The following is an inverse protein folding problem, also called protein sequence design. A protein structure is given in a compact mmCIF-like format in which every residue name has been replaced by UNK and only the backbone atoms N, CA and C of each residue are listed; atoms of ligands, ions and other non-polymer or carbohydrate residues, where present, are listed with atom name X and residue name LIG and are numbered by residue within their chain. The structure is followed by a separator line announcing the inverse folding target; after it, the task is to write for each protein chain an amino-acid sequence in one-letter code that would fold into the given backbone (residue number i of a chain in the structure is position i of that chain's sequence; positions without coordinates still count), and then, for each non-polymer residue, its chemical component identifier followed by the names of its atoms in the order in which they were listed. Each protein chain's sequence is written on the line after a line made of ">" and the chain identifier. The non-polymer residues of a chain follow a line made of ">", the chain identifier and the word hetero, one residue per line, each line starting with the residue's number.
data_IF_140238310313
#
_entry.id   IF_140238310313
#
_cell.length_a   1.000
_cell.length_b   1.000
_cell.length_c   1.000
_cell.angle_alpha   90.00
_cell.angle_beta   90.00
_cell.angle_gamma   90.00
#
_symmetry.space_group_name_H-M   'P 1'
#
loop_
_entity.id
_entity.type
_entity.pdbx_description
1 polymer ?
#
# COMPACT_ATOMS: atom_id res chain seq x y z
N UNK A 1 22.59 16.58 10.88
CA UNK A 1 21.68 17.55 10.92
C UNK A 1 21.04 17.48 9.72
N UNK A 2 21.08 17.28 8.32
CA UNK A 2 19.79 17.05 7.13
C UNK A 2 19.06 15.70 7.52
N UNK A 3 19.61 14.83 7.95
CA UNK A 3 19.15 13.16 7.94
C UNK A 3 17.95 13.15 9.32
N UNK A 4 18.62 13.91 10.29
CA UNK A 4 17.75 13.65 11.66
C UNK A 4 16.14 14.51 11.52
N UNK A 5 16.64 15.98 10.30
CA UNK A 5 15.49 16.53 10.04
C UNK A 5 14.57 16.02 9.20
N UNK A 6 14.68 15.01 8.19
CA UNK A 6 13.88 14.06 7.47
C UNK A 6 13.61 12.97 7.66
N UNK A 7 14.17 12.49 9.56
CA UNK A 7 13.32 11.75 10.18
C UNK A 7 11.96 12.54 11.55
N UNK A 8 12.56 13.52 11.33
CA UNK A 8 11.23 14.42 12.09
C UNK A 8 10.11 14.08 11.70
N UNK A 9 10.61 14.87 10.35
CA UNK A 9 9.47 14.75 9.36
C UNK A 9 8.31 13.75 8.31
N UNK A 10 9.25 12.95 9.03
CA UNK A 10 9.28 11.17 8.71
C UNK A 10 7.83 10.76 10.26
N UNK A 11 8.29 11.22 10.71
CA UNK A 11 7.77 10.81 11.64
C UNK A 11 6.55 11.64 12.39
N UNK A 12 6.60 12.54 12.02
CA UNK A 12 5.38 13.95 11.65
C UNK A 12 4.16 13.17 10.90
N UNK A 13 4.79 12.68 9.56
CA UNK A 13 3.78 12.58 8.89
C UNK A 13 3.43 11.34 8.90
N UNK A 14 3.92 9.84 10.00
CA UNK A 14 3.30 8.71 10.35
C UNK A 14 2.68 9.26 11.40
N UNK A 15 2.56 9.95 12.35
CA UNK A 15 1.77 10.42 13.66
C UNK A 15 0.58 10.70 13.11
N UNK A 16 0.71 11.67 11.95
CA UNK A 16 -0.66 12.20 11.74
C UNK A 16 -1.55 11.17 10.83
N UNK A 17 -0.67 10.56 10.06
CA UNK A 17 -1.28 9.07 9.66
C UNK A 17 -1.99 8.48 10.11
N UNK A 18 -1.64 7.54 11.23
CA UNK A 18 -1.70 7.20 12.80
C UNK A 18 -2.92 7.51 12.90
N UNK A 19 -3.47 9.33 13.32
CA UNK A 19 -4.30 10.00 13.96
C UNK A 19 -6.00 9.93 12.68
N UNK A 20 -5.67 9.26 11.58
CA UNK A 20 -6.35 8.46 10.37
C UNK A 20 -6.71 7.53 10.22
N UNK A 21 -5.60 6.49 10.66
CA UNK A 21 -5.96 4.94 9.51
C UNK A 21 -4.96 3.96 10.53
N UNK A 22 -5.88 3.20 10.96
CA UNK A 22 -4.61 1.52 11.60
C UNK A 22 -3.85 1.10 10.90
N UNK A 23 -4.25 1.34 9.20
CA UNK A 23 -3.13 0.95 8.62
C UNK A 23 -2.43 1.23 8.52
N UNK A 24 -2.12 2.66 8.86
CA UNK A 24 -0.93 3.24 8.75
C UNK A 24 0.26 2.56 10.20
N UNK A 25 -0.13 2.29 10.89
CA UNK A 25 0.87 1.28 11.36
C UNK A 25 1.79 0.20 11.08
N UNK A 26 1.32 -0.43 9.46
CA UNK A 26 2.25 -0.80 8.98
C UNK A 26 3.30 0.24 8.24
N UNK A 27 3.40 1.40 8.26
CA UNK A 27 4.64 1.33 7.79
C UNK A 27 5.69 2.40 8.92
N UNK A 28 5.48 1.76 10.46
CA UNK A 28 6.30 1.79 11.57
C UNK A 28 7.66 1.05 10.92
N UNK A 29 7.20 -0.32 10.50
CA UNK A 29 8.84 -1.46 10.04
C UNK A 29 9.87 -0.47 9.31
N UNK A 30 8.59 0.13 8.09
CA UNK A 30 9.06 0.67 7.29
C UNK A 30 10.15 1.82 7.39
N UNK A 31 9.89 2.92 7.89
CA UNK A 31 10.79 3.88 8.60
C UNK A 31 11.48 3.75 9.58
N UNK A 32 11.23 2.45 10.40
CA UNK A 32 12.35 1.80 11.23
C UNK A 32 13.58 0.91 10.50
N UNK A 33 12.62 0.40 9.36
CA UNK A 33 14.25 0.00 9.05
C UNK A 33 15.11 0.88 7.99
N UNK A 34 14.66 2.16 7.31
CA UNK A 34 15.45 2.77 6.37
C UNK A 34 15.86 3.72 7.83
N UNK A 35 15.17 3.90 9.12
CA UNK A 35 16.23 4.51 9.86
C UNK A 35 17.65 4.25 10.70
N UNK A 36 17.40 2.51 11.08
CA UNK A 36 18.26 2.21 11.25
C UNK A 36 19.60 1.77 9.93
N UNK A 37 19.03 1.26 8.38
CA UNK A 37 20.24 1.73 7.65
C UNK A 37 20.85 2.77 7.78
N UNK A 38 19.89 4.08 7.85
CA UNK A 38 20.74 5.15 7.85
C UNK A 38 21.60 5.68 8.92
N UNK A 39 21.19 4.64 10.28
CA UNK A 39 22.68 4.92 11.32
C UNK A 39 23.57 3.46 10.98
N UNK A 40 23.43 2.58 10.30
CA UNK A 40 24.87 1.98 9.89
C UNK A 40 25.55 2.49 9.40
N UNK A 41 25.13 3.56 8.19
CA UNK A 41 25.93 4.96 7.63
C UNK A 41 26.65 5.32 8.32
N UNK A 42 26.07 6.53 9.59
CA UNK A 42 26.24 7.07 10.33
C UNK A 42 27.95 6.86 11.30
N UNK A 43 28.53 7.81 11.78
CA UNK A 43 29.86 7.77 12.90
C UNK A 43 28.93 8.12 14.51
N UNK A 44 29.37 7.67 15.41
CA UNK A 44 28.97 7.79 16.65
C UNK A 44 27.56 6.93 16.97
N UNK A 45 27.55 6.96 18.37
CA UNK A 45 26.15 5.77 18.97
C UNK A 45 25.72 7.04 19.44
N UNK A 46 25.24 8.25 19.76
CA UNK A 46 23.92 8.78 19.93
C UNK A 46 23.72 9.19 18.78
N UNK A 47 24.47 9.59 17.84
CA UNK A 47 24.04 9.85 16.59
C UNK A 47 22.95 8.92 15.48
N UNK A 48 23.16 7.19 15.84
CA UNK A 48 22.44 6.20 15.46
C UNK A 48 21.36 6.30 16.49
N UNK A 49 21.70 6.01 17.53
CA UNK A 49 20.72 6.21 18.32
C UNK A 49 19.17 7.24 18.18
N UNK A 50 19.71 8.37 18.00
CA UNK A 50 18.77 9.85 17.51
C UNK A 50 18.38 9.04 16.30
N UNK A 51 18.81 8.79 14.99
CA UNK A 51 18.22 8.38 13.83
C UNK A 51 17.34 7.66 13.68
N UNK A 52 17.45 6.61 14.80
CA UNK A 52 16.12 5.50 15.02
C UNK A 52 15.34 5.76 16.07
N UNK A 53 15.50 6.48 16.85
CA UNK A 53 15.05 7.25 18.18
C UNK A 53 13.44 8.22 17.47
N UNK A 54 14.07 8.95 17.09
CA UNK A 54 13.52 10.52 16.69
C UNK A 54 12.39 9.98 15.84
N UNK A 55 12.22 9.34 14.90
CA UNK A 55 11.17 9.13 13.95
C UNK A 55 9.96 8.17 14.88
N UNK A 56 10.45 7.17 15.22
CA UNK A 56 9.29 6.55 16.44
C UNK A 56 8.94 7.55 17.72
N UNK A 57 9.91 8.04 18.33
CA UNK A 57 8.92 9.34 19.30
C UNK A 57 8.31 9.89 18.88
N UNK A 58 8.57 10.83 17.74
CA UNK A 58 7.87 12.02 16.96
C UNK A 58 6.64 11.29 16.70
N UNK A 59 6.18 10.44 16.21
CA UNK A 59 5.37 9.67 15.52
C UNK A 59 4.37 9.04 16.86
N UNK A 60 4.85 8.82 17.78
CA UNK A 60 4.14 8.54 18.98
C UNK A 60 3.56 9.41 19.73
N UNK A 61 4.12 10.08 19.83
CA UNK A 61 3.50 11.93 20.47
C UNK A 61 2.47 12.22 19.66
N UNK A 62 2.69 12.13 18.23
CA UNK A 62 1.63 12.92 17.32
C UNK A 62 0.50 12.34 17.62
N UNK A 63 0.70 10.97 17.66
CA UNK A 63 -0.74 9.69 16.56
C UNK A 63 -0.10 8.56 17.41
N UNK A 64 0.76 7.53 17.50
CA UNK A 64 0.90 6.38 18.32
C UNK A 64 0.40 6.07 19.77
N UNK A 65 0.51 7.27 20.67
CA UNK A 65 -0.43 7.17 22.14
C UNK A 65 -1.53 6.89 21.85
N UNK A 66 -2.40 6.94 20.92
CA UNK A 66 -3.97 6.61 20.82
C UNK A 66 -3.93 4.71 20.55
N UNK A 67 -3.68 4.17 19.94
CA UNK A 67 -3.04 3.02 19.32
C UNK A 67 -2.49 2.27 20.59
N UNK A 68 -1.47 3.00 21.48
CA UNK A 68 -1.27 2.60 22.98
C UNK A 68 -2.14 2.21 23.99
N UNK A 69 -3.09 3.66 23.84
CA UNK A 69 -4.70 3.58 24.87
C UNK A 69 -5.37 2.44 24.31
N UNK A 70 -5.51 2.24 23.30
CA UNK A 70 -6.63 1.11 22.31
C UNK A 70 -5.91 -0.41 23.23
N UNK A 71 -4.64 -0.46 23.21
CA UNK A 71 -4.06 -1.70 23.58
C UNK A 71 -4.55 -1.81 24.84
N UNK A 72 -3.85 -0.70 26.00
CA UNK A 72 -4.51 -0.92 27.42
C UNK A 72 -5.87 -1.27 27.88
N UNK A 73 -6.57 -0.11 27.41
CA UNK A 73 -8.26 -0.28 27.62
C UNK A 73 -9.00 -1.13 26.89
N UNK A 74 -8.75 -1.17 26.09
CA UNK A 74 -10.23 -2.62 25.06
C UNK A 74 -8.85 -3.91 24.60
N UNK A 75 -7.51 -3.88 25.36
CA UNK A 75 -6.98 -5.21 25.04
C UNK A 75 -6.74 -5.33 23.52
N UNK A 76 -6.77 -4.50 22.67
CA UNK A 76 -6.48 -4.52 21.06
C UNK A 76 -6.49 -2.85 20.79
N UNK A 77 -5.36 -3.23 19.74
CA UNK A 77 -4.93 -2.30 18.50
C UNK A 77 -6.13 -1.57 17.87
N UNK A 78 -7.25 -2.33 17.49
CA UNK A 78 -8.16 -1.49 16.49
C UNK A 78 -9.33 -2.76 17.34
N UNK A 79 -10.96 -1.91 17.75
CA UNK A 79 -11.89 -2.38 17.67
C UNK A 79 -12.57 -2.34 16.27
N UNK A 80 -12.95 -3.69 15.42
CA UNK A 80 -13.30 -3.69 14.35
C UNK A 80 -15.07 -4.36 14.73
N UNK A 81 -15.94 -3.62 14.02
CA UNK A 81 -17.42 -4.28 13.93
C UNK A 81 -17.63 -5.82 13.96
N UNK A 82 -16.71 -6.31 13.07
CA UNK A 82 -16.41 -7.55 12.76
C UNK A 82 -15.56 -8.15 13.84
N UNK A 83 -14.61 -7.33 14.30
CA UNK A 83 -13.53 -8.64 15.37
C UNK A 83 -14.28 -8.61 16.87
N UNK A 84 -15.36 -8.01 16.87
CA UNK A 84 -16.12 -8.29 18.18
C UNK A 84 -16.80 -9.75 18.41
N UNK A 85 -16.74 -10.45 17.08
CA UNK A 85 -17.78 -11.52 16.78
C UNK A 85 -16.85 -12.89 17.72
N UNK A 86 -17.51 -14.04 18.17
CA UNK A 86 -17.38 -15.09 18.91
C UNK A 86 -16.20 -15.93 17.51
N UNK A 87 -14.71 -16.10 17.97
CA UNK A 87 -14.23 -16.93 17.48
C UNK A 87 -14.87 -18.02 17.24
N UNK A 88 -15.59 -18.85 16.26
CA UNK A 88 -15.53 -20.67 16.45
C UNK A 88 -14.53 -21.36 15.97
N UNK A 89 -14.72 -22.57 16.78
CA UNK A 89 -13.50 -23.33 16.74
C UNK A 89 -13.10 -24.38 15.38
N UNK A 90 -14.32 -24.40 14.47
CA UNK A 90 -14.15 -24.72 13.60
C UNK A 90 -14.87 -23.82 12.51
N UNK A 91 -14.21 -24.29 11.22
CA UNK A 91 -14.71 -23.72 10.26
C UNK A 91 -16.26 -23.35 9.91
N UNK A 92 -16.87 -22.19 9.34
CA UNK A 92 -18.25 -21.88 8.65
C UNK A 92 -17.83 -23.03 7.82
N UNK A 93 -19.94 -23.23 7.48
CA UNK A 93 -19.94 -24.42 6.63
C UNK A 93 -19.85 -23.93 4.96
N UNK A 94 -19.39 -24.76 3.97
CA UNK A 94 -18.84 -24.30 2.58
C UNK A 94 -17.33 -23.45 2.70
N UNK A 95 -16.88 -23.90 3.84
CA UNK A 95 -15.27 -23.17 3.83
C UNK A 95 -14.35 -24.23 2.84
N UNK A 96 -13.64 -23.44 2.30
CA UNK A 96 -12.64 -24.13 1.49
C UNK A 96 -11.38 -23.22 1.38
N UNK A 97 -9.92 -23.13 1.82
CA UNK A 97 -8.79 -22.81 1.63
C UNK A 97 -8.81 -22.42 -0.19
N UNK A 98 -8.51 -23.13 -0.96
CA UNK A 98 -8.32 -22.61 -2.45
C UNK A 98 -9.13 -21.86 -2.74
N UNK A 99 -10.25 -22.02 -2.35
CA UNK A 99 -11.57 -21.17 -2.67
C UNK A 99 -11.15 -19.70 -2.36
N UNK A 100 -10.53 -19.55 -1.25
CA UNK A 100 -10.64 -18.02 -0.26
C UNK A 100 -9.24 -17.32 -0.90
N UNK A 101 -7.76 -18.24 -1.28
CA UNK A 101 -6.86 -17.92 -2.01
C UNK A 101 -7.45 -16.92 -3.49
N UNK A 102 -7.81 -18.07 -4.02
CA UNK A 102 -8.29 -17.46 -5.56
C UNK A 102 -9.26 -16.22 -5.62
N UNK A 103 -10.31 -16.21 -4.23
CA UNK A 103 -11.62 -15.27 -4.26
C UNK A 103 -10.71 -13.91 -3.75
N UNK A 104 -9.77 -14.49 -2.84
CA UNK A 104 -9.04 -13.16 -2.10
C UNK A 104 -8.34 -12.16 -3.55
N UNK A 105 -7.44 -13.00 -3.91
CA UNK A 105 -6.44 -12.70 -5.61
C UNK A 105 -7.20 -11.85 -6.53
N UNK A 106 -8.64 -12.63 -6.89
CA UNK A 106 -8.97 -11.69 -8.18
C UNK A 106 -10.01 -10.75 -7.20
N UNK A 107 -10.60 -10.47 -6.20
CA UNK A 107 -10.79 -9.35 -5.84
C UNK A 107 -10.35 -8.23 -5.35
N UNK A 108 -9.38 -8.70 -4.83
CA UNK A 108 -8.27 -7.40 -4.38
C UNK A 108 -7.17 -6.80 -5.54
N UNK A 109 -7.32 -7.77 -6.56
CA UNK A 109 -6.84 -7.05 -7.98
C UNK A 109 -8.19 -5.59 -8.86
N UNK A 110 -9.06 -6.71 -9.01
CA UNK A 110 -10.41 -6.14 -9.30
C UNK A 110 -10.46 -4.79 -8.46
N UNK A 111 -10.66 -4.78 -7.27
CA UNK A 111 -10.94 -3.68 -6.31
C UNK A 111 -9.61 -2.38 -6.41
N UNK A 112 -8.66 -2.75 -6.89
CA UNK A 112 -7.38 -2.33 -7.08
C UNK A 112 -7.91 -0.99 -8.38
N UNK A 113 -7.93 -2.09 -9.80
CA UNK A 113 -8.00 -1.11 -10.77
C UNK A 113 -8.93 -0.61 -11.03
N UNK A 114 -10.44 -0.41 -10.38
CA UNK A 114 -11.71 0.07 -10.80
C UNK A 114 -13.35 -0.26 -10.59
N UNK A 115 -13.46 -0.80 -9.48
CA UNK A 115 -14.00 -2.02 -8.91
C UNK A 115 -14.89 -0.67 -8.01
N UNK A 116 -14.13 0.05 -7.22
CA UNK A 116 -14.34 0.89 -5.94
C UNK A 116 -15.34 0.18 -4.92
N UNK A 117 -16.33 0.73 -4.35
CA UNK A 117 -17.61 0.12 -3.72
C UNK A 117 -18.65 -0.53 -4.40
N UNK A 118 -18.64 -0.32 -5.96
CA UNK A 118 -19.35 0.33 -6.93
C UNK A 118 -19.24 -0.62 -8.29
N UNK A 119 -20.01 -1.48 -8.69
CA UNK A 119 -19.74 -2.46 -9.78
C UNK A 119 -19.91 -1.59 -10.95
N UNK A 120 -20.66 -0.45 -10.95
CA UNK A 120 -20.78 0.26 -12.19
C UNK A 120 -19.71 0.72 -12.90
N UNK A 121 -18.55 0.95 -11.77
CA UNK A 121 -17.48 1.79 -12.32
C UNK A 121 -16.04 0.68 -12.80
N UNK A 122 -16.49 -0.58 -12.66
CA UNK A 122 -15.49 -1.71 -12.49
C UNK A 122 -15.10 -1.45 -14.10
N UNK A 123 -13.88 -1.63 -14.11
CA UNK A 123 -12.55 -1.82 -15.54
C UNK A 123 -13.58 -3.33 -16.16
N UNK A 124 -13.91 -3.89 -17.47
CA UNK A 124 -14.09 -4.76 -17.65
C UNK A 124 -13.24 -6.10 -17.21
N UNK A 125 -13.14 -7.25 -16.73
CA UNK A 125 -12.53 -8.18 -16.11
C UNK A 125 -11.27 -8.27 -16.23
N UNK A 126 -11.28 -8.79 -17.38
CA UNK A 126 -10.34 -9.15 -18.57
C UNK A 126 -8.96 -8.18 -18.17
N UNK A 127 -9.53 -6.75 -18.29
CA UNK A 127 -8.38 -5.27 -18.38
C UNK A 127 -8.47 -5.22 -17.29
N UNK A 128 -8.29 -5.26 -15.55
CA UNK A 128 -8.30 -5.55 -14.75
C UNK A 128 -7.23 -6.32 -14.10
N UNK A 129 -7.68 -7.89 -14.67
CA UNK A 129 -6.57 -9.14 -14.48
C UNK A 129 -5.45 -8.95 -15.24
N UNK A 130 -5.75 -8.17 -16.94
CA UNK A 130 -4.31 -7.87 -17.62
C UNK A 130 -3.36 -7.33 -16.64
N UNK A 131 -4.14 -6.06 -16.66
CA UNK A 131 -3.08 -4.59 -15.51
C UNK A 131 -2.60 -5.50 -14.11
N UNK A 132 -3.44 -6.34 -13.48
CA UNK A 132 -3.04 -7.25 -12.69
C UNK A 132 -1.67 -7.65 -12.40
N UNK A 133 -1.64 -8.83 -13.48
CA UNK A 133 -0.35 -9.53 -14.53
C UNK A 133 0.81 -8.52 -14.72
N UNK A 134 0.55 -7.69 -15.65
CA UNK A 134 1.68 -6.37 -15.73
C UNK A 134 2.24 -5.88 -14.87
N UNK A 135 1.45 -5.23 -13.77
CA UNK A 135 2.04 -4.29 -12.50
C UNK A 135 3.00 -5.26 -12.19
N UNK A 136 2.59 -6.96 -11.69
CA UNK A 136 3.22 -7.54 -11.19
C UNK A 136 4.55 -8.05 -11.98
N UNK A 137 4.52 -8.20 -12.97
CA UNK A 137 5.40 -8.22 -13.74
C UNK A 137 6.97 -7.15 -14.20
N UNK A 138 5.84 -5.97 -13.98
CA UNK A 138 6.92 -4.48 -13.84
C UNK A 138 7.69 -4.54 -12.30
N UNK A 139 7.07 -5.36 -11.40
CA UNK A 139 7.70 -5.26 -9.86
C UNK A 139 8.61 -6.08 -9.95
N UNK A 140 8.52 -7.21 -10.41
CA UNK A 140 9.34 -8.37 -10.78
C UNK A 140 11.00 -7.87 -11.51
N UNK A 141 10.41 -7.21 -12.65
CA UNK A 141 11.65 -6.73 -13.39
C UNK A 141 12.40 -5.49 -12.45
N UNK A 142 11.51 -4.53 -12.24
CA UNK A 142 12.31 -3.76 -11.73
C UNK A 142 12.99 -4.51 -10.23
N UNK A 143 12.72 -4.57 -9.54
CA UNK A 143 13.53 -5.51 -8.53
C UNK A 143 14.93 -6.11 -9.11
N UNK A 144 14.88 -6.94 -10.12
CA UNK A 144 15.88 -7.21 -11.15
C UNK A 144 16.85 -6.17 -11.52
N UNK A 145 16.50 -5.43 -11.97
CA UNK A 145 17.10 -4.28 -12.92
C UNK A 145 17.63 -3.15 -11.86
N UNK A 146 17.18 -3.06 -10.88
CA UNK A 146 17.06 -1.76 -9.77
C UNK A 146 18.51 -1.69 -9.14
N UNK A 147 19.45 -0.63 -9.26
CA UNK A 147 21.03 -0.73 -8.67
C UNK A 147 20.74 -0.52 -6.88
N UNK A 148 19.44 -0.04 -6.70
CA UNK A 148 19.13 0.05 -5.30
C UNK A 148 17.69 -0.88 -4.99
N UNK A 149 18.09 -1.91 -4.96
CA UNK A 149 16.89 -3.35 -4.85
C UNK A 149 16.43 -2.81 -3.85
N UNK A 150 17.33 -3.07 -2.55
CA UNK A 150 17.00 -3.16 -1.13
C UNK A 150 16.24 -1.80 -0.85
N UNK A 151 16.10 -0.68 -1.32
CA UNK A 151 15.41 0.59 -1.19
C UNK A 151 14.00 0.56 -1.61
N UNK A 152 13.85 0.05 -2.85
CA UNK A 152 12.57 -0.78 -3.30
C UNK A 152 12.19 -1.56 -2.87
N UNK A 153 12.41 -2.63 -2.25
CA UNK A 153 11.88 -3.50 -1.37
C UNK A 153 11.38 -3.01 0.03
N UNK A 154 12.12 -2.07 0.52
CA UNK A 154 11.87 -0.86 1.60
C UNK A 154 10.81 -0.89 1.70
N UNK A 155 10.27 0.32 0.38
CA UNK A 155 9.23 0.94 0.33
C UNK A 155 8.11 0.15 -0.21
N UNK A 156 8.53 -1.23 -0.72
CA UNK A 156 7.22 -2.44 -0.62
C UNK A 156 6.76 -3.31 0.32
N UNK A 157 7.58 -3.04 1.73
CA UNK A 157 7.23 -3.65 2.56
C UNK A 157 5.97 -2.69 3.45
N UNK A 158 5.51 -1.77 3.14
CA UNK A 158 4.14 -1.37 3.39
C UNK A 158 3.01 -1.77 2.87
N UNK A 159 2.98 -1.70 1.24
CA UNK A 159 1.93 -2.57 0.40
C UNK A 159 1.67 -3.92 1.00
N UNK A 160 3.31 -4.65 0.65
CA UNK A 160 2.99 -5.96 1.36
C UNK A 160 2.58 -6.26 2.92
N UNK A 161 2.72 -5.66 4.06
CA UNK A 161 2.13 -5.87 5.32
C UNK A 161 1.11 -5.53 5.80
N UNK A 162 0.16 -4.59 4.77
CA UNK A 162 -1.45 -4.24 4.35
C UNK A 162 -1.78 -4.73 3.88
N UNK A 163 -1.55 -5.77 2.53
CA UNK A 163 -1.88 -6.94 2.07
C UNK A 163 -2.07 -8.01 3.45
N UNK A 164 -1.17 -8.64 3.36
CA UNK A 164 -0.66 -9.47 4.66
C UNK A 164 -1.86 -9.77 5.70
N UNK A 165 -1.60 -8.14 6.36
CA UNK A 165 -2.84 -8.08 7.47
C UNK A 165 -4.72 -8.54 6.84
N UNK A 166 -4.22 -7.60 5.64
CA UNK A 166 -5.92 -7.90 5.05
C UNK A 166 -6.45 -9.23 4.87
N UNK A 167 -5.50 -9.74 4.12
CA UNK A 167 -5.71 -11.56 3.98
C UNK A 167 -5.96 -12.18 5.17
N UNK A 168 -4.82 -12.20 6.44
CA UNK A 168 -5.00 -12.72 7.64
C UNK A 168 -6.83 -12.33 8.46
N UNK A 169 -6.66 -10.87 8.05
CA UNK A 169 -7.97 -10.61 8.58
C UNK A 169 -9.12 -10.92 7.72
N UNK A 170 -9.49 -11.11 6.36
CA UNK A 170 -9.97 -11.43 5.61
C UNK A 170 -10.50 -13.15 5.60
N UNK A 171 -9.17 -13.84 6.10
CA UNK A 171 -9.10 -15.36 5.37
C UNK A 171 -10.12 -15.67 6.93
N UNK A 172 -9.71 -14.77 8.00
CA UNK A 172 -10.58 -14.98 9.68
C UNK A 172 -12.52 -14.92 9.22
N UNK A 173 -12.66 -14.10 9.19
CA UNK A 173 -13.57 -13.44 8.32
C UNK A 173 -14.59 -14.83 7.59
N UNK A 174 -13.91 -14.98 6.53
CA UNK A 174 -14.00 -16.13 6.00
C UNK A 174 -14.42 -17.55 6.48
N UNK A 175 -13.54 -17.49 7.90
CA UNK A 175 -13.40 -19.14 8.81
C UNK A 175 -14.56 -18.44 9.57
N UNK A 176 -14.82 -17.53 10.14
CA UNK A 176 -15.85 -17.54 11.20
C UNK A 176 -17.10 -17.31 10.76
N UNK A 177 -17.33 -16.61 9.30
CA UNK A 177 -19.02 -16.46 8.83
C UNK A 177 -19.30 -16.73 7.68
N UNK A 178 -18.53 -18.06 6.70
CA UNK A 178 -18.39 -18.25 5.44
C UNK A 178 -18.70 -16.90 4.28
N UNK A 179 -17.87 -15.87 4.97
CA UNK A 179 -18.10 -14.73 4.20
C UNK A 179 -16.83 -14.17 3.46
N UNK A 180 -16.64 -15.03 2.19
CA UNK A 180 -15.16 -15.11 1.29
C UNK A 180 -14.94 -13.23 0.86
N UNK A 181 -15.85 -12.65 0.25
CA UNK A 181 -16.00 -11.26 -0.42
C UNK A 181 -15.40 -10.65 0.99
N UNK A 182 -15.52 -10.70 2.20
CA UNK A 182 -15.25 -9.46 3.39
C UNK A 182 -14.01 -9.38 3.59
N UNK A 183 -13.52 -8.19 4.05
CA UNK A 183 -12.27 -8.12 4.64
C UNK A 183 -11.12 -7.46 4.15
N UNK A 184 -11.27 -7.89 2.83
CA UNK A 184 -9.84 -7.23 1.72
C UNK A 184 -10.30 -6.84 0.65
N UNK A 185 -9.70 -5.33 0.37
CA UNK A 185 -9.50 -4.92 -1.02
C UNK A 185 -8.74 -4.51 -1.41
N UNK A 186 -8.09 -3.76 -2.58
CA UNK A 186 -7.29 -3.24 -3.24
C UNK A 186 -6.46 -1.97 -2.87
N UNK A 187 -7.94 -1.30 -2.92
CA UNK A 187 -7.97 0.37 -2.27
C UNK A 187 -7.11 0.46 -0.78
N UNK A 188 -6.86 -0.38 -0.03
CA UNK A 188 -6.02 -0.94 1.03
C UNK A 188 -4.57 -0.10 0.90
N UNK A 189 -4.27 -0.81 -0.27
CA UNK A 189 -2.59 0.21 -0.66
C UNK A 189 -2.28 1.13 -1.16
N UNK A 190 -3.24 1.65 -1.86
CA UNK A 190 -2.95 2.95 -2.26
C UNK A 190 -2.23 4.04 -1.87
N UNK A 191 -2.12 4.04 -0.30
CA UNK A 191 -0.95 4.96 0.44
C UNK A 191 0.26 4.20 -0.01
N UNK A 192 0.31 2.86 -0.45
CA UNK A 192 1.86 2.69 -1.10
C UNK A 192 2.17 3.23 -2.23
N UNK A 193 1.50 4.00 -2.60
CA UNK A 193 1.49 4.84 -3.75
C UNK A 193 3.63 5.06 -4.10
N UNK A 194 3.99 5.76 -3.10
CA UNK A 194 5.70 5.72 -3.16
C UNK A 194 6.29 4.58 -3.98
N UNK A 195 5.54 3.56 -3.47
CA UNK A 195 6.81 1.74 -3.87
C UNK A 195 6.54 1.63 -5.25
N UNK A 196 5.14 2.34 -5.57
CA UNK A 196 4.72 2.02 -7.54
C UNK A 196 5.41 2.76 -8.27
N UNK A 197 4.94 4.05 -8.13
CA UNK A 197 6.37 5.31 -8.63
C UNK A 197 7.37 4.68 -8.72
N UNK A 198 8.18 4.48 -7.42
CA UNK A 198 9.38 3.78 -6.88
C UNK A 198 10.06 2.65 -8.51
N UNK A 199 8.63 1.89 -8.79
CA UNK A 199 8.94 0.78 -9.58
C UNK A 199 9.12 1.12 -10.85
N UNK A 200 7.73 1.85 -10.91
CA UNK A 200 7.91 2.76 -12.45
C UNK A 200 9.02 3.38 -13.09
N UNK A 201 9.38 4.20 -11.83
CA UNK A 201 10.55 5.36 -12.30
C UNK A 201 11.69 4.35 -12.12
N UNK A 202 12.40 3.13 -11.90
CA UNK A 202 13.40 2.16 -12.01
C UNK A 202 13.27 1.49 -13.41
N UNK A 203 12.15 1.11 -14.07
CA UNK A 203 11.72 0.40 -14.94
C UNK A 203 11.70 1.29 -16.07
N UNK A 204 11.23 2.61 -16.25
CA UNK A 204 11.66 4.16 -17.16
C UNK A 204 13.14 4.37 -17.29
N UNK A 205 13.56 4.65 -16.06
CA UNK A 205 15.55 4.59 -15.65
C UNK A 205 15.94 3.81 -16.72
N UNK A 206 15.44 2.40 -16.29
CA UNK A 206 16.11 0.91 -17.19
C UNK A 206 15.80 1.27 -18.58
N UNK A 207 14.92 1.38 -19.25
CA UNK A 207 14.43 1.43 -20.72
C UNK A 207 14.94 2.69 -21.25
N UNK A 208 15.15 4.07 -20.79
CA UNK A 208 16.02 5.07 -21.01
C UNK A 208 17.37 4.88 -21.15
N UNK A 209 18.14 4.08 -20.34
CA UNK A 209 19.58 3.93 -20.26
C UNK A 209 20.10 2.93 -21.24
N UNK A 210 19.13 2.17 -21.58
CA UNK A 210 19.16 0.78 -22.35
C UNK A 210 19.08 1.13 -23.90
N UNK A 211 18.01 2.40 -24.54
CA UNK A 211 17.63 2.70 -25.83
C UNK A 211 17.56 4.32 -25.70
N UNK A 212 18.61 4.93 -25.94
CA UNK A 212 19.10 5.95 -26.33
C UNK A 212 18.60 6.76 -27.51
N UNK A 213 17.48 6.25 -27.90
CA UNK A 213 16.62 6.70 -29.27
C UNK A 213 15.57 7.81 -28.80
N UNK A 214 15.91 8.98 -29.78
CA UNK A 214 14.71 10.01 -29.77
C UNK A 214 13.20 9.47 -29.33
N UNK A 215 12.87 8.04 -29.64
CA UNK A 215 11.64 7.89 -29.80
C UNK A 215 11.15 7.10 -28.60
N UNK A 216 12.25 6.42 -27.60
CA UNK A 216 12.01 6.51 -26.40
C UNK A 216 12.05 7.03 -25.38
N UNK A 217 12.76 8.39 -25.37
CA UNK A 217 12.75 10.11 -24.81
C UNK A 217 11.21 10.43 -25.30
N UNK A 218 10.88 10.89 -26.58
CA UNK A 218 9.51 10.94 -26.65
C UNK A 218 8.32 10.13 -25.96
N UNK A 219 8.28 8.80 -26.12
CA UNK A 219 7.45 8.02 -25.74
C UNK A 219 7.53 8.02 -23.80
N UNK A 220 8.73 8.85 -23.55
CA UNK A 220 8.62 8.61 -22.02
C UNK A 220 8.02 10.10 -21.59
N UNK A 221 8.25 11.10 -22.08
CA UNK A 221 7.81 12.44 -22.10
C UNK A 221 6.65 11.95 -22.02
N UNK A 222 5.75 11.39 -23.17
CA UNK A 222 4.24 11.43 -23.47
C UNK A 222 3.51 10.36 -22.56
N UNK A 223 4.25 9.42 -21.84
CA UNK A 223 3.99 8.89 -21.05
C UNK A 223 3.74 9.35 -19.89
N UNK A 224 4.50 10.57 -19.63
CA UNK A 224 4.65 11.68 -18.29
C UNK A 224 3.43 12.26 -18.86
N UNK A 225 3.24 12.98 -19.85
CA UNK A 225 2.05 13.83 -20.21
C UNK A 225 0.62 13.10 -20.05
N UNK A 226 0.48 12.13 -20.40
CA UNK A 226 -0.53 10.97 -20.66
C UNK A 226 -1.17 10.36 -19.38
N UNK A 227 -0.10 10.28 -18.57
CA UNK A 227 -0.80 9.49 -17.13
C UNK A 227 -1.38 10.60 -15.97
N UNK A 228 -0.82 12.39 -15.95
CA UNK A 228 -2.21 13.11 -15.39
C UNK A 228 -2.91 13.46 -16.36
N UNK A 229 -2.96 13.30 -17.42
CA UNK A 229 -4.28 13.33 -18.72
C UNK A 229 -5.08 12.41 -18.19
N UNK A 230 -4.74 11.28 -18.43
CA UNK A 230 -6.07 9.68 -18.13
C UNK A 230 -6.49 10.00 -16.68
N UNK A 231 -5.54 10.18 -15.42
CA UNK A 231 -5.47 10.00 -14.25
C UNK A 231 -6.98 11.72 -14.02
N UNK A 232 -6.70 12.70 -14.88
CA UNK A 232 -7.83 14.04 -14.99
C UNK A 232 -9.05 13.52 -15.58
N UNK A 233 -9.11 13.11 -16.88
CA UNK A 233 -10.22 12.37 -17.48
C UNK A 233 -10.66 11.32 -16.89
N UNK A 234 -10.20 10.56 -15.91
CA UNK A 234 -11.21 9.58 -15.15
C UNK A 234 -11.57 10.10 -13.89
N UNK A 235 -11.08 11.26 -13.38
CA UNK A 235 -11.39 12.13 -12.38
C UNK A 235 -13.18 13.04 -12.63
N UNK A 236 -12.22 13.36 -14.03
CA UNK A 236 -13.84 14.21 -14.47
C UNK A 236 -14.90 13.18 -14.70
N UNK A 237 -14.85 11.97 -15.61
CA UNK A 237 -15.70 10.94 -15.39
C UNK A 237 -16.35 10.91 -14.33
N UNK A 238 -15.73 10.09 -13.06
CA UNK A 238 -16.33 10.24 -12.07
C UNK A 238 -17.24 11.24 -11.24
N UNK A 239 -16.61 12.08 -11.91
CA UNK A 239 -17.09 13.70 -11.23
C UNK A 239 -18.66 14.33 -12.18
N UNK A 240 -18.51 13.57 -13.18
CA UNK A 240 -19.85 14.13 -14.50
C UNK A 240 -20.56 12.95 -13.59
N UNK A 241 -20.54 11.73 -13.63
CA UNK A 241 -21.15 10.97 -13.43
C UNK A 241 -21.80 10.53 -11.83
N UNK A 242 -21.06 10.91 -10.90
CA UNK A 242 -21.48 10.64 -9.64
C UNK A 242 -22.50 11.92 -8.87
N UNK A 243 -21.69 13.02 -9.32
CA UNK A 243 -22.20 14.09 -8.79
C UNK A 243 -23.03 15.24 -9.79
N UNK A 244 -23.31 14.90 -11.43
CA UNK A 244 -24.43 15.37 -12.25
C UNK A 244 -25.17 14.31 -12.06
N UNK A 245 -25.15 13.25 -11.91
CA UNK A 245 -26.08 12.28 -12.94
C UNK A 245 -26.45 11.71 -14.15
N UNK A 246 -25.55 12.71 -15.18
CA UNK A 246 -25.75 12.52 -16.38
C UNK A 246 -24.57 11.75 -17.23
N UNK A 247 -24.98 10.64 -17.99
CA UNK A 247 -24.15 9.79 -18.77
C UNK A 247 -23.66 10.39 -20.05
N UNK A 248 -21.91 10.88 -19.72
CA UNK A 248 -21.42 11.50 -20.86
C UNK A 248 -21.24 10.59 -22.49
#
# INVERSE_FOLDING_TARGET
>A
ERAIRYFVWSGAALGVALLTKGLALMLIPVIALIAVRSARLASGLLRKAALVVTPMLVAFVIGGWWWARNLIILGRVQPSILGGREPIGNPAEGYDFWFFVGNAVVRFNRSFWGRGSRPEFALPELVADLAGLGFVVALVVAVVVARRRALLLSLWLFPALVVATTVVNAHRIFWDLGRPAQGIQGRYVFAGIAAFAATIAVLFAWIVRRHVGRGVRALAVVGVVLAPAATWAGLWWVYAWVWNGEPA
#
